data_IF_185951935645
#
_entry.id   IF_185951935645
#
_cell.length_a   1.000
_cell.length_b   1.000
_cell.length_c   1.000
_cell.angle_alpha   90.00
_cell.angle_beta   90.00
_cell.angle_gamma   90.00
#
_symmetry.space_group_name_H-M   'P 1'
#
loop_
_entity.id
_entity.type
_entity.pdbx_description
1 polymer ?
#
# COMPACT_ATOMS: atom_id res chain seq x y z
N UNK A 1 -10.43 -4.61 9.21
CA UNK A 1 -9.69 -4.80 7.44
C UNK A 1 -8.92 -3.30 7.60
N UNK A 2 -8.16 -3.62 6.43
CA UNK A 2 -7.01 -2.32 6.50
C UNK A 2 -7.50 -1.24 5.65
N UNK A 3 -6.52 -0.29 5.69
CA UNK A 3 -6.73 0.91 5.16
C UNK A 3 -5.99 1.34 4.35
N UNK A 4 -6.06 1.08 2.82
CA UNK A 4 -4.96 1.87 1.90
C UNK A 4 -4.97 2.88 1.25
N UNK A 5 -4.12 4.11 1.51
CA UNK A 5 -4.15 5.23 1.34
C UNK A 5 -3.15 5.48 0.50
N UNK A 6 -3.35 6.79 -0.33
CA UNK A 6 -2.12 7.84 -1.03
C UNK A 6 -2.12 8.92 -0.61
N UNK A 7 -1.10 9.77 -0.12
CA UNK A 7 -0.82 11.01 0.87
C UNK A 7 0.18 11.66 -0.03
N UNK A 8 -0.05 12.88 -0.40
CA UNK A 8 0.71 13.59 -0.66
C UNK A 8 1.96 13.69 -0.67
N UNK A 9 2.41 13.59 0.79
CA UNK A 9 4.20 13.51 1.39
C UNK A 9 3.90 12.23 2.87
N UNK A 10 3.83 10.50 2.02
CA UNK A 10 4.16 9.26 2.61
C UNK A 10 5.42 9.74 3.94
N UNK A 11 6.32 10.03 3.26
CA UNK A 11 7.66 9.66 4.60
C UNK A 11 7.10 10.39 5.82
N UNK A 12 6.52 12.01 5.58
CA UNK A 12 6.28 12.82 6.90
C UNK A 12 5.10 11.86 7.28
N UNK A 13 4.31 11.77 6.67
CA UNK A 13 2.79 11.16 7.39
C UNK A 13 2.93 9.23 7.84
N UNK A 14 3.90 8.75 7.42
CA UNK A 14 3.93 7.41 8.39
C UNK A 14 5.51 7.93 9.79
N UNK A 15 6.27 8.83 9.47
CA UNK A 15 6.46 9.09 10.37
C UNK A 15 6.16 9.75 11.73
N UNK A 16 5.09 10.74 11.57
CA UNK A 16 4.30 11.04 12.33
C UNK A 16 3.74 9.91 12.65
N UNK A 17 3.05 9.10 11.92
CA UNK A 17 2.32 7.75 12.62
C UNK A 17 3.07 6.88 13.82
N UNK A 18 4.43 7.17 13.60
CA UNK A 18 5.30 6.14 14.23
C UNK A 18 5.38 6.72 15.30
N UNK A 19 5.99 7.68 15.17
CA UNK A 19 6.25 8.70 16.37
C UNK A 19 4.65 9.29 17.55
N UNK A 20 3.39 8.71 17.12
CA UNK A 20 2.46 9.25 17.59
C UNK A 20 2.09 7.95 18.52
N UNK A 21 2.58 6.93 17.59
CA UNK A 21 2.24 5.25 18.25
C UNK A 21 3.21 4.82 19.04
N UNK A 22 4.52 5.46 19.35
CA UNK A 22 5.80 4.90 20.20
C UNK A 22 6.19 3.93 19.94
N UNK A 23 6.32 3.17 18.56
CA UNK A 23 6.38 1.79 18.30
C UNK A 23 6.80 2.13 16.67
N UNK A 24 8.54 1.89 17.11
CA UNK A 24 9.02 1.87 15.61
C UNK A 24 8.86 0.50 14.66
N UNK A 25 8.23 -0.60 15.28
CA UNK A 25 8.02 -2.16 14.94
C UNK A 25 7.00 -2.18 14.03
N UNK A 26 5.89 -1.04 14.45
CA UNK A 26 4.48 -1.38 13.64
C UNK A 26 4.74 -0.87 12.22
N UNK A 27 6.17 -0.39 11.57
CA UNK A 27 6.45 -0.04 10.32
C UNK A 27 6.95 -1.10 9.62
N UNK A 28 6.85 -2.03 8.42
CA UNK A 28 6.93 -2.78 7.46
C UNK A 28 7.68 -2.24 6.48
N UNK A 29 8.78 -2.44 5.93
CA UNK A 29 9.14 -2.08 4.62
C UNK A 29 9.24 -3.37 3.59
N UNK A 30 7.91 -3.56 3.00
CA UNK A 30 8.04 -5.03 2.13
C UNK A 30 8.78 -4.96 0.87
N UNK A 31 9.69 -6.03 0.37
CA UNK A 31 11.26 -6.08 -0.68
C UNK A 31 10.06 -6.49 -1.68
N UNK A 32 8.64 -6.93 -1.63
CA UNK A 32 8.15 -7.73 -2.44
C UNK A 32 7.14 -6.92 -3.24
N UNK A 33 6.76 -6.99 -4.56
CA UNK A 33 5.87 -6.74 -5.36
C UNK A 33 4.37 -6.42 -4.59
N UNK A 34 4.64 -7.56 -4.19
CA UNK A 34 2.97 -8.26 -3.56
C UNK A 34 2.92 -7.85 -2.05
N UNK A 35 2.12 -7.10 -1.32
CA UNK A 35 1.82 -7.39 -0.24
C UNK A 35 0.49 -7.71 -0.12
N UNK A 36 -0.09 -8.91 1.14
CA UNK A 36 -1.16 -9.41 1.60
C UNK A 36 -2.03 -8.42 2.48
N UNK A 37 -3.27 -7.91 2.48
CA UNK A 37 -4.01 -7.22 3.03
C UNK A 37 -5.26 -8.11 3.47
N UNK A 38 -5.97 -7.63 4.61
CA UNK A 38 -7.68 -7.90 5.23
C UNK A 38 -8.48 -6.96 4.60
N UNK A 39 -9.23 -7.47 4.19
CA UNK A 39 -10.29 -6.75 3.59
C UNK A 39 -11.55 -6.48 4.58
N UNK A 40 -12.26 -5.48 4.43
CA UNK A 40 -13.47 -5.28 5.69
C UNK A 40 -14.21 -6.50 5.92
N UNK A 41 -14.59 -7.45 5.47
CA UNK A 41 -15.15 -8.36 5.33
C UNK A 41 -14.05 -9.91 5.89
N UNK A 42 -13.11 -9.54 6.24
CA UNK A 42 -11.97 -10.60 6.71
C UNK A 42 -11.85 -11.12 5.58
N UNK A 43 -11.90 -10.80 4.40
CA UNK A 43 -11.16 -11.96 3.22
C UNK A 43 -9.90 -11.05 3.10
N UNK A 44 -9.04 -12.16 2.56
CA UNK A 44 -7.31 -11.82 1.91
C UNK A 44 -7.46 -11.25 0.58
N UNK A 45 -6.57 -9.62 0.60
CA UNK A 45 -6.57 -9.05 -0.51
C UNK A 45 -5.50 -8.97 -0.71
N UNK A 46 -4.74 -8.31 -2.39
CA UNK A 46 -2.97 -8.31 -2.78
C UNK A 46 -3.62 -6.78 -3.25
N UNK A 47 -2.07 -6.03 -2.55
CA UNK A 47 -1.81 -5.11 -3.13
C UNK A 47 -0.74 -5.44 -4.38
N UNK A 48 -0.92 -4.93 -5.64
CA UNK A 48 0.58 -5.71 -6.77
C UNK A 48 1.15 -3.71 -6.83
N UNK A 49 2.61 -4.08 -6.76
CA UNK A 49 3.02 -2.48 -7.44
C UNK A 49 3.31 -2.75 -8.30
N UNK A 50 3.04 -1.84 -9.60
CA UNK A 50 3.54 -1.75 -11.16
C UNK A 50 3.80 -0.86 -11.40
N UNK A 51 5.66 -0.45 -10.96
CA UNK A 51 6.05 1.03 -12.04
C UNK A 51 5.67 0.79 -13.05
N UNK A 52 5.71 2.45 -13.43
CA UNK A 52 6.21 2.65 -15.15
C UNK A 52 7.82 2.66 -15.01
N UNK A 53 8.46 2.58 -16.59
CA UNK A 53 9.71 2.56 -16.89
C UNK A 53 10.49 3.49 -16.48
N UNK A 54 9.86 4.58 -15.49
CA UNK A 54 11.06 5.82 -14.65
C UNK A 54 10.26 5.59 -13.41
N UNK A 55 10.05 4.40 -12.67
CA UNK A 55 9.27 3.81 -11.47
C UNK A 55 8.29 4.77 -10.68
N UNK A 56 7.48 5.38 -11.44
CA UNK A 56 6.88 6.23 -10.82
C UNK A 56 5.64 5.34 -10.72
N UNK A 57 4.22 5.70 -9.60
CA UNK A 57 3.30 5.19 -9.25
C UNK A 57 2.40 6.68 -9.82
N UNK A 58 1.35 6.14 -10.70
CA UNK A 58 0.36 7.23 -11.61
C UNK A 58 -1.06 6.76 -10.93
N UNK A 59 -1.47 5.35 -10.04
CA UNK A 59 -2.79 5.58 -9.72
C UNK A 59 -2.97 4.32 -8.86
N UNK A 60 -4.23 4.64 -8.37
CA UNK A 60 -4.66 3.15 -7.40
C UNK A 60 -5.71 2.40 -8.23
N UNK A 61 -5.83 1.42 -8.57
CA UNK A 61 -7.12 0.53 -9.59
C UNK A 61 -7.40 -0.70 -8.45
N UNK A 62 -8.80 -0.98 -9.23
CA UNK A 62 -9.37 -2.31 -8.26
C UNK A 62 -8.87 -3.21 -9.31
N UNK A 63 -8.30 -4.42 -9.44
CA UNK A 63 -8.76 -5.89 -10.59
C UNK A 63 -9.94 -6.28 -9.85
N UNK A 64 -10.89 -6.52 -11.09
CA UNK A 64 -12.19 -7.19 -10.50
C UNK A 64 -11.86 -8.38 -10.91
N UNK A 65 -10.73 -9.43 -11.33
CA UNK A 65 -10.09 -10.79 -11.14
C UNK A 65 -9.45 -10.87 -10.43
N UNK A 66 -8.66 -10.40 -9.67
CA UNK A 66 -7.44 -10.92 -9.01
C UNK A 66 -7.99 -10.41 -7.38
N UNK A 67 -8.77 -9.51 -7.24
CA UNK A 67 -9.19 -9.11 -6.10
C UNK A 67 -8.03 -8.72 -5.31
N UNK A 68 -6.97 -7.73 -6.38
CA UNK A 68 -5.90 -6.80 -5.97
C UNK A 68 -6.25 -5.62 -6.63
N UNK A 69 -5.06 -4.54 -5.32
CA UNK A 69 -5.33 -3.20 -5.32
C UNK A 69 -3.96 -3.00 -6.34
N UNK A 70 -4.25 -2.53 -7.72
CA UNK A 70 -2.76 -2.45 -8.28
C UNK A 70 -2.83 -1.01 -8.76
N UNK A 71 -1.36 -0.64 -8.49
CA UNK A 71 -0.54 0.67 -7.78
C UNK A 71 0.30 1.11 -9.36
N UNK A 72 -0.26 1.50 -10.13
CA UNK A 72 0.30 1.33 -11.70
C UNK A 72 0.97 3.02 -12.02
N UNK A 73 2.65 2.88 -12.76
CA UNK A 73 2.42 4.17 -13.36
C UNK A 73 1.99 3.73 -14.85
N UNK A 74 2.01 5.08 -15.45
CA UNK A 74 1.93 5.50 -16.42
C UNK A 74 2.54 5.06 -17.66
#
# INVERSE_FOLDING_TARGET
GDLILSVPNAIEAVTKIVTISDNSEVLNIAESECIGHTLKNGKQGTIMLQLDSAGNVASINKSKEKKALIVSGQ
#
